data_IF_150184903716
#
_entry.id   IF_150184903716
#
_cell.length_a   1.000
_cell.length_b   1.000
_cell.length_c   1.000
_cell.angle_alpha   90.00
_cell.angle_beta   90.00
_cell.angle_gamma   90.00
#
_symmetry.space_group_name_H-M   'P 1'
#
loop_
_entity.id
_entity.type
_entity.pdbx_description
1 polymer ?
#
# COMPACT_ATOMS: atom_id res chain seq x y z
N UNK A 1 -7.63 -11.01 2.53
CA UNK A 1 -6.52 -11.43 3.18
C UNK A 1 -5.96 -9.93 4.43
N UNK A 2 -5.66 -9.72 5.36
CA UNK A 2 -5.37 -8.78 6.18
C UNK A 2 -3.40 -9.47 7.04
N UNK A 3 -2.44 -8.93 6.57
CA UNK A 3 -1.56 -9.28 7.08
C UNK A 3 -0.76 -8.75 8.35
N UNK A 4 -1.12 -7.17 8.93
CA UNK A 4 -0.71 -6.66 9.97
C UNK A 4 -2.10 -6.47 11.22
N UNK A 5 -3.41 -6.55 10.57
CA UNK A 5 -4.09 -6.20 10.70
C UNK A 5 -4.69 -7.03 12.62
N UNK A 6 -5.14 -6.67 13.35
CA UNK A 6 -5.38 -7.02 14.50
C UNK A 6 -6.89 -8.21 14.36
N UNK A 7 -6.34 -9.70 14.97
CA UNK A 7 -7.25 -10.63 14.54
C UNK A 7 -8.35 -10.40 14.66
N UNK A 8 -9.01 -9.72 15.95
CA UNK A 8 -10.47 -9.87 16.31
C UNK A 8 -11.12 -9.25 15.05
N UNK A 9 -10.61 -8.44 14.98
CA UNK A 9 -11.23 -7.15 13.63
C UNK A 9 -10.85 -7.57 12.35
N UNK A 10 -10.27 -8.12 12.16
CA UNK A 10 -9.71 -8.74 11.17
C UNK A 10 -10.94 -10.02 10.26
N UNK A 11 -11.53 -10.81 11.51
CA UNK A 11 -12.40 -11.60 11.73
C UNK A 11 -13.56 -11.24 11.46
N UNK A 12 -14.15 -9.88 12.43
CA UNK A 12 -15.28 -9.14 12.39
C UNK A 12 -16.01 -8.35 11.25
N UNK A 13 -14.85 -8.44 10.25
CA UNK A 13 -15.54 -7.87 8.61
C UNK A 13 -15.00 -9.02 7.89
N UNK A 14 -15.06 -10.15 8.10
CA UNK A 14 -15.09 -11.63 7.36
C UNK A 14 -13.71 -11.64 6.74
N UNK A 15 -12.72 -11.31 7.20
CA UNK A 15 -10.88 -11.25 6.73
C UNK A 15 -10.66 -12.74 7.42
N UNK A 16 -9.36 -12.81 6.87
CA UNK A 16 -7.91 -13.73 7.72
C UNK A 16 -7.06 -13.68 7.47
N UNK A 17 -6.74 -13.09 9.20
CA UNK A 17 -5.23 -12.88 9.09
C UNK A 17 -4.24 -13.93 8.67
N UNK A 18 -3.35 -13.84 8.52
CA UNK A 18 -1.64 -14.69 7.70
C UNK A 18 -0.79 -13.99 9.03
N UNK A 19 0.04 -15.13 8.90
CA UNK A 19 1.36 -15.01 9.66
C UNK A 19 2.54 -14.18 8.91
N UNK A 20 2.59 -14.74 7.73
CA UNK A 20 3.55 -14.49 7.01
C UNK A 20 2.72 -14.51 5.47
N UNK A 21 3.25 -13.42 4.81
CA UNK A 21 3.12 -12.68 3.49
C UNK A 21 3.63 -14.13 2.55
N UNK A 22 4.27 -14.56 2.64
CA UNK A 22 4.98 -15.87 1.61
C UNK A 22 4.06 -17.07 1.42
N UNK A 23 3.33 -16.88 2.40
CA UNK A 23 2.48 -18.19 2.44
C UNK A 23 1.36 -18.03 2.29
N UNK A 24 0.70 -16.74 1.39
CA UNK A 24 -0.88 -16.06 0.89
C UNK A 24 -0.43 -15.73 -0.35
N UNK A 25 1.09 -14.92 -0.19
CA UNK A 25 1.07 -14.57 -1.33
C UNK A 25 0.45 -15.18 -3.60
N UNK A 26 1.02 -16.17 -2.86
CA UNK A 26 0.96 -16.90 -4.39
C UNK A 26 -0.51 -17.37 -4.79
N UNK A 27 -1.38 -17.03 -3.69
CA UNK A 27 -3.19 -17.85 -4.24
C UNK A 27 -3.59 -16.69 -4.29
N UNK A 28 -3.01 -15.20 -4.14
CA UNK A 28 -4.02 -14.02 -4.22
C UNK A 28 -3.66 -13.87 -5.59
N UNK A 29 -5.42 -13.24 -6.14
CA UNK A 29 -5.56 -12.35 -7.20
C UNK A 29 -5.45 -11.25 -7.45
N UNK A 30 -5.35 -10.33 -6.24
CA UNK A 30 -4.90 -9.16 -5.79
C UNK A 30 -4.14 -9.00 -4.85
N UNK A 31 -3.54 -8.52 -4.65
CA UNK A 31 -2.56 -7.99 -3.69
C UNK A 31 -2.44 -6.38 -3.41
N UNK A 32 -2.47 -5.73 -2.70
CA UNK A 32 -2.73 -4.03 -2.27
C UNK A 32 -1.72 -3.63 -0.71
N UNK A 33 -1.01 -3.18 -1.16
CA UNK A 33 -0.26 -2.67 -0.05
C UNK A 33 -0.80 -1.26 0.76
N UNK A 34 -1.00 -1.58 2.19
CA UNK A 34 -1.51 -0.62 3.11
C UNK A 34 -0.42 -0.34 4.31
N UNK A 35 0.78 -0.37 4.46
CA UNK A 35 1.82 -0.39 5.57
C UNK A 35 2.50 0.72 5.68
N UNK A 36 2.77 1.18 6.40
CA UNK A 36 3.64 2.71 6.63
C UNK A 36 5.46 2.47 6.08
N UNK A 37 5.92 3.31 5.29
CA UNK A 37 7.36 2.80 4.32
C UNK A 37 8.44 2.40 6.33
N UNK A 38 9.13 1.89 6.69
CA UNK A 38 10.33 1.74 7.37
C UNK A 38 11.30 0.76 6.96
N UNK A 39 12.43 0.36 7.66
CA UNK A 39 13.38 -0.68 7.67
C UNK A 39 12.78 -2.30 7.43
N UNK A 40 11.58 -2.33 8.32
CA UNK A 40 10.90 -3.85 8.33
C UNK A 40 9.96 -4.19 6.87
N UNK A 41 9.53 -2.77 6.24
CA UNK A 41 8.55 -2.87 4.88
C UNK A 41 9.24 -2.49 3.41
N UNK A 42 10.51 -1.78 3.65
CA UNK A 42 11.36 -1.44 2.89
C UNK A 42 11.20 -3.03 1.78
N UNK A 43 11.25 -2.92 0.28
CA UNK A 43 11.38 -4.01 -0.29
C UNK A 43 10.64 -5.05 0.05
N UNK A 44 9.51 -5.14 1.20
CA UNK A 44 8.91 -6.05 1.48
C UNK A 44 8.17 -7.04 0.55
N UNK A 45 7.79 -6.94 -0.49
CA UNK A 45 7.32 -7.37 -1.75
C UNK A 45 8.59 -7.15 -2.66
N UNK A 46 8.94 -8.14 -3.25
CA UNK A 46 10.21 -8.08 -3.85
C UNK A 46 10.43 -9.04 -5.31
N UNK A 47 10.85 -9.24 -6.24
CA UNK A 47 11.30 -10.29 -7.28
C UNK A 47 10.65 -11.96 -6.70
N UNK A 48 11.09 -11.88 -5.64
CA UNK A 48 10.85 -13.71 -5.54
C UNK A 48 10.16 -13.73 -4.57
N UNK A 49 9.02 -12.70 -4.27
CA UNK A 49 7.54 -12.76 -4.11
C UNK A 49 6.55 -13.07 -4.97
N UNK A 50 7.10 -11.73 -6.02
CA UNK A 50 6.38 -11.91 -7.34
C UNK A 50 6.70 -13.11 -8.46
N UNK A 51 7.77 -13.84 -7.76
CA UNK A 51 7.85 -15.04 -8.77
C UNK A 51 6.93 -16.06 -8.30
N UNK A 52 6.54 -16.13 -7.16
CA UNK A 52 5.57 -17.05 -6.40
C UNK A 52 3.75 -16.37 -6.94
N UNK A 53 3.77 -15.66 -6.87
CA UNK A 53 2.10 -15.09 -7.01
C UNK A 53 2.15 -15.48 -8.51
N UNK A 54 0.51 -15.43 -8.77
CA UNK A 54 -0.27 -16.16 -9.88
C UNK A 54 0.08 -15.50 -11.09
N UNK A 55 0.11 -15.72 -12.34
CA UNK A 55 0.62 -14.97 -13.50
C UNK A 55 -0.65 -13.93 -14.11
N UNK A 56 -1.92 -13.94 -13.18
CA UNK A 56 -2.73 -13.44 -13.58
C UNK A 56 -3.00 -12.30 -12.76
N UNK A 57 -2.17 -12.21 -11.43
CA UNK A 57 -2.22 -11.54 -9.98
C UNK A 57 -1.91 -9.85 -10.77
N UNK A 58 -2.32 -8.85 -9.70
CA UNK A 58 -2.44 -7.76 -9.88
C UNK A 58 -1.96 -6.77 -8.81
N UNK A 59 -0.90 -6.29 -8.62
CA UNK A 59 -0.33 -5.70 -7.40
C UNK A 59 -0.60 -4.46 -7.24
N UNK A 60 -0.93 -3.87 -6.27
CA UNK A 60 -1.30 -2.52 -6.04
C UNK A 60 -0.25 -1.87 -4.60
N UNK A 61 0.69 -0.96 -5.36
CA UNK A 61 1.02 0.42 -4.47
C UNK A 61 0.25 1.26 -4.23
N UNK A 62 -0.50 2.22 -3.40
CA UNK A 62 -1.18 3.14 -2.66
C UNK A 62 -0.33 3.87 -1.36
N UNK A 63 0.17 3.37 -0.72
CA UNK A 63 0.60 3.34 0.86
C UNK A 63 2.04 4.10 0.71
N UNK A 64 3.36 3.98 0.45
CA UNK A 64 4.88 4.24 -0.21
C UNK A 64 5.52 3.63 -1.07
N UNK A 65 6.53 4.75 -1.93
CA UNK A 65 7.46 3.77 -2.70
C UNK A 65 8.19 3.31 -1.75
N UNK A 66 8.79 2.18 -2.39
CA UNK A 66 10.02 1.33 -1.78
C UNK A 66 9.86 0.98 -0.73
N UNK A 67 8.31 0.21 -0.43
CA UNK A 67 7.75 -1.14 0.15
C UNK A 67 7.38 -2.22 -0.73
N UNK A 68 7.07 -1.81 -1.81
CA UNK A 68 7.94 -2.62 -3.57
C UNK A 68 9.01 -2.25 -3.95
N UNK A 69 9.72 -3.28 -4.69
CA UNK A 69 10.85 -2.69 -4.88
C UNK A 69 10.78 -2.86 -6.56
N UNK A 70 11.04 -1.57 -7.39
CA UNK A 70 10.47 -0.96 -8.36
C UNK A 70 11.16 -1.81 -9.56
N UNK A 71 12.68 -1.94 -9.51
CA UNK A 71 13.29 -2.74 -10.37
C UNK A 71 13.19 -4.30 -10.28
N UNK A 72 12.46 -4.99 -9.25
CA UNK A 72 12.15 -5.96 -9.20
C UNK A 72 10.83 -6.40 -9.80
N UNK A 73 9.78 -4.84 -9.50
CA UNK A 73 8.35 -4.94 -10.14
C UNK A 73 8.64 -4.57 -11.39
N UNK A 74 9.48 -3.73 -12.04
CA UNK A 74 9.34 -3.98 -13.69
C UNK A 74 10.31 -5.67 -14.24
N UNK A 75 10.87 -5.83 -13.71
CA UNK A 75 11.32 -7.28 -14.19
C UNK A 75 10.40 -8.23 -14.35
N UNK A 76 9.72 -8.44 -12.91
CA UNK A 76 8.64 -9.06 -12.91
C UNK A 76 7.49 -9.46 -13.70
N UNK A 77 7.24 -7.88 -14.35
CA UNK A 77 6.09 -7.49 -15.51
C UNK A 77 6.60 -7.64 -16.51
N UNK A 78 8.11 -7.05 -17.17
CA UNK A 78 8.75 -7.91 -18.37
C UNK A 78 8.88 -9.51 -18.37
N UNK A 79 8.57 -10.17 -17.28
CA UNK A 79 8.77 -11.38 -17.34
C UNK A 79 7.77 -12.42 -17.11
N UNK A 80 6.30 -11.55 -17.11
CA UNK A 80 5.42 -12.05 -17.25
C UNK A 80 4.61 -13.03 -15.87
N UNK A 81 5.49 -12.33 -14.62
CA UNK A 81 5.90 -13.30 -13.36
C UNK A 81 4.25 -12.90 -12.78
N UNK A 82 3.57 -11.44 -13.12
CA UNK A 82 2.32 -10.46 -12.88
C UNK A 82 1.71 -10.24 -13.78
N UNK A 83 0.24 -10.53 -13.65
CA UNK A 83 0.32 -9.47 -14.91
C UNK A 83 -0.32 -8.20 -15.16
N UNK A 84 -0.20 -7.30 -13.65
CA UNK A 84 0.06 -5.69 -13.66
C UNK A 84 0.22 -5.28 -12.35
N UNK A 85 0.33 -4.03 -12.74
CA UNK A 85 0.19 -3.36 -11.13
C UNK A 85 -0.55 -1.79 -11.23
N UNK A 86 -0.93 -1.67 -9.76
CA UNK A 86 -1.01 -0.05 -10.10
C UNK A 86 -0.20 0.73 -8.68
N UNK A 87 0.20 1.80 -9.53
CA UNK A 87 1.57 2.74 -8.93
C UNK A 87 0.67 4.18 -8.22
N UNK A 88 0.22 4.28 -7.44
CA UNK A 88 -0.27 5.68 -6.80
C UNK A 88 1.26 6.02 -6.13
N UNK A 89 2.29 6.14 -6.12
CA UNK A 89 3.70 6.20 -5.29
C UNK A 89 4.52 5.64 -5.72
N UNK A 90 6.17 6.35 -5.45
CA UNK A 90 6.87 5.97 -5.82
C UNK A 90 8.19 6.55 -4.86
N UNK A 91 9.41 5.12 -5.26
CA UNK A 91 10.96 5.15 -4.06
C UNK A 91 11.11 7.29 -4.04
N UNK A 92 10.89 7.72 -5.14
CA UNK A 92 11.41 9.15 -5.25
C UNK A 92 9.99 9.70 -6.30
N UNK A 93 9.60 11.16 -5.41
CA UNK A 93 8.32 11.48 -5.83
C UNK A 93 8.72 13.20 -6.19
N UNK A 94 9.10 13.44 -7.49
CA UNK A 94 8.37 12.93 -8.94
C UNK A 94 9.23 11.83 -9.23
N UNK A 95 8.78 10.60 -9.88
CA UNK A 95 9.08 9.74 -10.49
C UNK A 95 10.35 10.61 -11.56
N UNK A 96 11.45 9.33 -11.31
CA UNK A 96 12.40 10.01 -12.94
C UNK A 96 12.13 9.99 -14.06
N UNK A 97 11.71 10.72 -14.97
CA UNK A 97 10.86 10.46 -16.11
C UNK A 97 11.64 9.03 -17.37
N UNK A 98 12.80 8.86 -16.65
CA UNK A 98 13.35 7.68 -17.25
C UNK A 98 13.03 6.63 -16.36
N UNK A 99 12.20 6.75 -15.91
CA UNK A 99 11.90 5.38 -15.17
C UNK A 99 10.86 4.34 -15.86
N UNK A 100 11.43 2.98 -16.12
CA UNK A 100 10.97 2.13 -16.88
C UNK A 100 9.51 2.32 -16.47
N UNK A 101 8.84 1.87 -15.28
CA UNK A 101 7.48 1.53 -14.75
C UNK A 101 6.68 2.56 -15.43
N UNK A 102 6.49 4.21 -15.54
CA UNK A 102 6.03 4.89 -16.20
C UNK A 102 5.93 4.57 -17.63
N UNK A 103 6.31 3.72 -18.72
CA UNK A 103 6.25 3.75 -19.74
C UNK A 103 5.44 1.89 -20.11
N UNK A 104 5.43 1.33 -19.20
CA UNK A 104 5.41 -0.03 -18.96
C UNK A 104 3.75 -0.23 -19.02
N UNK A 105 3.17 -0.85 -20.08
CA UNK A 105 1.88 -0.76 -20.52
C UNK A 105 1.10 -1.60 -19.39
N UNK A 106 1.88 -2.65 -18.74
CA UNK A 106 1.06 -3.15 -17.59
C UNK A 106 0.79 -3.03 -16.52
N UNK A 107 1.45 -1.79 -15.89
CA UNK A 107 1.31 -0.61 -15.19
C UNK A 107 0.31 0.76 -15.06
N UNK A 108 -1.02 0.37 -14.57
CA UNK A 108 -1.81 1.96 -13.99
C UNK A 108 -1.28 2.75 -13.00
N UNK A 109 -0.94 4.21 -13.20
CA UNK A 109 -0.29 5.00 -12.79
C UNK A 109 -1.64 6.09 -12.15
N UNK A 110 -1.51 6.55 -11.11
CA UNK A 110 -1.82 7.99 -10.38
C UNK A 110 -0.81 8.82 -9.51
N UNK A 111 -1.10 10.12 -9.74
CA UNK A 111 -0.08 11.06 -9.25
C UNK A 111 -0.07 11.25 -7.95
N UNK A 112 0.28 10.52 -6.78
CA UNK A 112 0.00 10.44 -5.06
C UNK A 112 -1.53 10.64 -5.06
N UNK A 113 -2.54 10.20 -5.59
CA UNK A 113 -4.17 11.02 -5.52
C UNK A 113 -4.93 10.34 -5.21
N UNK A 114 -4.58 8.91 -4.64
CA UNK A 114 -5.11 7.58 -4.13
C UNK A 114 -6.35 7.99 -2.90
N UNK A 115 -5.91 9.19 -2.42
CA UNK A 115 -7.02 9.73 -0.90
C UNK A 115 -7.94 11.07 -1.69
N UNK A 116 -7.60 11.28 -2.53
CA UNK A 116 -8.33 12.78 -3.40
C UNK A 116 -9.73 12.32 -3.70
N UNK A 117 -10.27 11.77 -3.02
CA UNK A 117 -12.47 11.85 -3.37
C UNK A 117 -13.14 12.39 -2.35
N UNK A 118 -14.09 13.17 -3.01
CA UNK A 118 -14.94 13.98 -2.06
C UNK A 118 -14.51 13.86 -0.80
N UNK A 119 -15.46 12.28 -0.73
CA UNK A 119 -15.36 12.00 0.57
C UNK A 119 -14.49 11.37 1.64
N UNK A 120 -13.30 11.69 1.05
CA UNK A 120 -11.69 11.61 1.61
C UNK A 120 -11.82 12.74 2.10
N UNK A 121 -11.78 13.45 1.85
CA UNK A 121 -11.21 15.49 1.75
C UNK A 121 -12.11 15.82 2.82
N UNK A 122 -13.51 15.39 2.85
CA UNK A 122 -14.37 15.93 3.62
C UNK A 122 -14.43 15.78 4.86
N UNK A 123 -14.14 13.99 5.22
CA UNK A 123 -13.67 13.42 6.36
C UNK A 123 -12.43 13.78 6.99
N UNK A 124 -11.28 14.22 5.95
CA UNK A 124 -9.95 14.62 6.65
C UNK A 124 -10.25 16.14 6.86
N UNK A 125 -11.37 16.81 6.14
CA UNK A 125 -10.71 18.28 6.85
C UNK A 125 -11.97 18.56 8.12
N UNK A 126 -12.81 17.42 8.48
CA UNK A 126 -13.92 17.31 9.25
C UNK A 126 -12.84 16.69 11.13
N UNK A 127 -12.34 15.71 10.75
CA UNK A 127 -11.54 15.34 11.75
C UNK A 127 -10.23 15.98 11.79
N UNK A 128 -9.77 17.01 11.06
CA UNK A 128 -8.61 17.51 11.72
C UNK A 128 -9.23 18.74 12.55
N UNK A 129 -10.29 19.03 12.24
CA UNK A 129 -11.07 20.13 12.61
C UNK A 129 -11.30 19.78 13.80
N UNK A 130 -11.77 18.53 13.95
CA UNK A 130 -12.57 17.92 15.41
C UNK A 130 -11.19 17.96 16.45
N UNK A 131 -10.12 17.49 16.05
CA UNK A 131 -8.98 17.00 16.85
C UNK A 131 -8.23 18.21 17.30
N UNK A 132 -8.40 19.43 16.63
CA UNK A 132 -7.89 20.68 17.33
C UNK A 132 -9.16 20.83 18.30
N UNK A 133 -10.49 21.22 17.92
CA UNK A 133 -11.11 21.48 19.15
C UNK A 133 -11.14 20.44 20.80
N UNK A 134 -10.88 19.19 20.34
CA UNK A 134 -10.67 18.27 21.10
C UNK A 134 -9.76 18.17 21.97
N UNK A 135 -8.65 18.67 21.31
CA UNK A 135 -7.38 19.14 22.32
C UNK A 135 -7.90 20.51 22.58
N UNK A 136 -8.09 21.53 22.72
CA UNK A 136 -8.32 22.51 23.40
C UNK A 136 -9.53 22.26 24.55
N UNK A 137 -10.20 21.42 24.31
CA UNK A 137 -11.02 20.82 25.37
C UNK A 137 -10.81 19.69 26.14
N UNK A 138 -9.49 19.14 26.27
CA UNK A 138 -9.33 18.32 26.56
C UNK A 138 -9.53 16.75 26.64
N UNK A 139 -10.06 16.49 25.19
CA UNK A 139 -10.97 15.62 25.23
C UNK A 139 -10.15 14.46 24.03
N UNK A 140 -9.03 15.13 23.89
CA UNK A 140 -8.42 14.41 22.60
C UNK A 140 -7.91 13.13 23.00
N UNK A 141 -8.52 12.14 22.27
CA UNK A 141 -7.83 10.89 22.67
C UNK A 141 -6.14 9.98 22.71
N UNK A 142 -5.59 9.93 24.02
CA UNK A 142 -4.29 9.67 23.89
C UNK A 142 -3.67 9.14 22.68
N UNK A 143 -4.29 8.44 22.10
CA UNK A 143 -3.64 7.79 21.24
C UNK A 143 -3.32 8.32 19.62
N UNK A 144 -3.99 9.24 19.52
CA UNK A 144 -3.92 10.46 18.32
C UNK A 144 -2.74 11.01 18.81
N UNK A 145 -1.98 11.13 19.76
CA UNK A 145 -0.80 11.84 19.81
C UNK A 145 0.57 10.95 19.63
N UNK A 146 1.07 11.38 18.52
CA UNK A 146 2.36 10.77 18.25
C UNK A 146 3.51 10.98 19.57
N UNK A 147 4.11 10.10 19.62
CA UNK A 147 5.43 10.14 20.85
C UNK A 147 6.21 10.53 20.12
N UNK A 148 7.36 11.40 19.88
CA UNK A 148 8.42 11.41 19.17
C UNK A 148 9.45 10.79 20.03
#
# INVERSE_FOLDING_TARGET
>A
MLFRSDENKTNSLGGKKASDINSIIKDMDYVSVHVPLNDKTRNLINLNNMKTMKKTAILINAARGGIINESDLEEALNKNYIFGAGLDVFEKEPPDINNPLLKNKKVFLSPHAASFTEECMQRMSKETIQNIIDFFEEKLDKSMIIKL
#
